data_IF_109402894284
#
_entry.id   IF_109402894284
#
_cell.length_a   1.000
_cell.length_b   1.000
_cell.length_c   1.000
_cell.angle_alpha   90.00
_cell.angle_beta   90.00
_cell.angle_gamma   90.00
#
_symmetry.space_group_name_H-M   'P 1'
#
loop_
_entity.id
_entity.type
_entity.pdbx_description
1 polymer ?
#
# COMPACT_ATOMS: atom_id res chain seq x y z
N UNK A 1 -2.14 -18.15 -4.81
CA UNK A 1 -2.70 -16.10 -5.76
C UNK A 1 -4.20 -16.26 -6.12
N UNK A 2 -4.64 -17.39 -7.27
CA UNK A 2 -5.70 -16.89 -7.54
C UNK A 2 -6.90 -17.23 -6.68
N UNK A 3 -6.76 -18.75 -5.63
CA UNK A 3 -7.78 -18.71 -5.09
C UNK A 3 -7.92 -17.29 -4.07
N UNK A 4 -7.32 -16.87 -3.22
CA UNK A 4 -7.43 -15.42 -2.55
C UNK A 4 -7.19 -14.47 -3.07
N UNK A 5 -7.28 -14.09 -4.79
CA UNK A 5 -7.64 -13.22 -5.02
C UNK A 5 -8.81 -12.96 -5.86
N UNK A 6 -9.58 -14.43 -6.06
CA UNK A 6 -10.46 -14.64 -6.47
C UNK A 6 -11.44 -14.15 -4.90
N UNK A 7 -11.17 -14.71 -4.36
CA UNK A 7 -11.54 -14.49 -2.59
C UNK A 7 -12.16 -12.66 -2.31
N UNK A 8 -11.14 -12.47 -2.68
CA UNK A 8 -11.01 -10.93 -2.17
C UNK A 8 -11.76 -9.70 -2.83
N UNK A 9 -11.74 -10.57 -4.70
CA UNK A 9 -12.78 -9.60 -5.64
C UNK A 9 -14.21 -10.30 -5.12
N UNK A 10 -14.45 -11.55 -4.97
CA UNK A 10 -16.19 -11.82 -4.23
C UNK A 10 -16.54 -10.72 -2.98
N UNK A 11 -15.64 -10.94 -2.50
CA UNK A 11 -15.86 -9.88 -0.90
C UNK A 11 -16.86 -8.36 -1.56
N UNK A 12 -15.74 -7.65 -2.26
CA UNK A 12 -15.90 -6.36 -2.79
C UNK A 12 -17.24 -6.31 -4.20
N UNK A 13 -17.05 -7.52 -4.47
CA UNK A 13 -18.39 -7.14 -5.41
C UNK A 13 -19.87 -6.77 -5.03
N UNK A 14 -20.59 -6.18 -6.30
CA UNK A 14 -21.73 -5.85 -5.65
C UNK A 14 -22.04 -4.81 -4.35
N UNK A 15 -21.09 -4.40 -3.93
CA UNK A 15 -21.41 -3.40 -2.80
C UNK A 15 -21.10 -1.93 -3.34
N UNK A 16 -21.77 -1.41 -1.80
CA UNK A 16 -21.09 0.15 -2.35
C UNK A 16 -19.13 0.06 -1.91
N UNK A 17 -18.36 0.34 -2.80
CA UNK A 17 -16.87 0.58 -3.29
C UNK A 17 -16.37 2.38 -2.76
N UNK A 18 -15.26 2.50 -2.30
CA UNK A 18 -14.26 3.48 -2.43
C UNK A 18 -12.97 3.48 -2.90
N UNK A 19 -13.25 4.03 -3.97
CA UNK A 19 -11.84 3.48 -4.80
C UNK A 19 -10.69 5.12 -4.56
N UNK A 20 -9.85 4.57 -4.54
CA UNK A 20 -8.69 5.94 -3.99
C UNK A 20 -7.55 5.88 -5.08
N UNK A 21 -7.29 7.10 -5.74
CA UNK A 21 -6.08 6.38 -6.66
C UNK A 21 -5.01 7.50 -5.98
N UNK A 22 -3.88 7.37 -5.43
CA UNK A 22 -3.08 7.85 -4.98
C UNK A 22 -1.68 7.35 -5.51
N UNK A 23 -0.41 8.61 -5.10
CA UNK A 23 0.99 8.39 -5.68
C UNK A 23 1.94 8.09 -3.89
N UNK A 24 2.76 6.66 -4.86
CA UNK A 24 3.50 6.47 -3.71
C UNK A 24 5.12 7.03 -3.68
N UNK A 25 5.36 7.54 -3.36
CA UNK A 25 6.89 8.30 -3.74
C UNK A 25 6.71 9.48 -4.24
N UNK A 26 7.68 10.71 -3.78
CA UNK A 26 7.32 12.42 -4.07
C UNK A 26 7.56 12.68 -5.46
N UNK A 27 8.73 11.45 -6.25
CA UNK A 27 9.38 11.91 -7.33
C UNK A 27 8.10 11.67 -8.32
N UNK A 28 7.90 12.46 -10.10
CA UNK A 28 7.46 11.44 -10.54
C UNK A 28 7.98 10.78 -11.56
N UNK A 29 9.13 10.74 -11.14
CA UNK A 29 10.15 9.77 -12.55
C UNK A 29 10.17 8.39 -11.65
N UNK A 30 9.95 8.33 -10.41
CA UNK A 30 9.98 6.81 -9.40
C UNK A 30 8.69 6.50 -8.37
N UNK A 31 7.81 7.05 -8.73
CA UNK A 31 6.92 6.81 -7.80
C UNK A 31 6.31 5.74 -8.51
N UNK A 32 5.23 5.24 -7.80
CA UNK A 32 3.94 4.44 -8.21
C UNK A 32 2.61 5.09 -7.76
N UNK A 33 2.12 4.68 -9.04
CA UNK A 33 0.13 4.91 -9.30
C UNK A 33 0.09 3.87 -8.43
N UNK A 34 -1.17 3.92 -7.54
CA UNK A 34 -1.35 2.79 -7.12
C UNK A 34 -3.21 3.39 -6.34
N UNK A 35 -4.07 2.26 -6.88
CA UNK A 35 -5.03 2.21 -6.65
C UNK A 35 -5.73 1.03 -5.45
N UNK A 36 -6.53 2.06 -4.78
CA UNK A 36 -7.16 1.15 -3.39
C UNK A 36 -8.19 0.98 -3.62
N UNK A 37 -9.12 -0.43 -3.13
CA UNK A 37 -10.47 -0.77 -3.78
C UNK A 37 -10.62 -1.19 -2.42
N UNK A 38 -11.32 -0.62 -1.31
CA UNK A 38 -11.97 -0.88 0.10
C UNK A 38 -13.75 -0.80 0.08
N UNK A 39 -14.12 -1.29 0.81
CA UNK A 39 -15.58 -0.82 1.53
C UNK A 39 -15.82 -0.22 2.20
N UNK A 40 -14.72 0.03 3.40
CA UNK A 40 -15.25 0.94 4.29
C UNK A 40 -14.38 2.19 4.30
N UNK A 41 -15.15 2.95 4.52
CA UNK A 41 -14.71 4.57 4.42
C UNK A 41 -13.59 4.85 5.34
N UNK A 42 -13.36 4.34 6.89
CA UNK A 42 -11.74 4.96 7.33
C UNK A 42 -10.72 4.19 6.99
N UNK A 43 -10.89 3.45 5.69
CA UNK A 43 -9.38 2.58 4.96
C UNK A 43 -9.94 3.72 4.17
N UNK A 44 -10.42 3.99 3.21
CA UNK A 44 -9.96 5.27 2.40
C UNK A 44 -9.87 6.08 2.95
N UNK A 45 -10.45 6.54 3.77
CA UNK A 45 -9.57 8.07 4.64
C UNK A 45 -8.22 7.59 5.33
N UNK A 46 -8.02 6.60 5.83
CA UNK A 46 -6.39 6.32 5.62
C UNK A 46 -5.28 6.73 4.57
N UNK A 47 -6.03 5.50 3.17
CA UNK A 47 -5.08 5.91 2.31
C UNK A 47 -5.00 7.28 1.68
N UNK A 48 -6.05 8.04 2.22
CA UNK A 48 -6.29 9.58 1.55
C UNK A 48 -5.31 10.24 2.76
N UNK A 49 -4.87 9.98 3.70
CA UNK A 49 -4.09 10.71 4.56
C UNK A 49 -2.41 10.29 4.06
N UNK A 50 -2.46 8.70 4.06
CA UNK A 50 -0.93 8.26 3.86
C UNK A 50 -0.27 8.31 3.10
N UNK A 51 -1.00 8.63 1.89
CA UNK A 51 -0.43 8.42 0.93
C UNK A 51 -0.34 9.69 -0.05
N UNK A 52 0.09 10.52 -1.37
CA UNK A 52 0.51 11.56 -2.08
C UNK A 52 -1.07 11.54 -2.90
N UNK A 53 -1.89 12.37 -2.85
CA UNK A 53 -3.00 12.85 -3.35
C UNK A 53 -2.89 13.67 -4.65
N UNK A 54 -2.91 12.48 -5.78
CA UNK A 54 -2.94 13.57 -7.26
C UNK A 54 -4.01 14.84 -7.35
N UNK A 55 -3.86 15.76 -8.42
CA UNK A 55 -3.82 16.62 -7.99
C UNK A 55 -5.21 16.51 -9.12
N UNK A 56 -6.18 17.06 -9.61
CA UNK A 56 -7.62 16.68 -10.57
C UNK A 56 -7.44 16.57 -11.89
N UNK A 57 -6.14 17.14 -12.13
CA UNK A 57 -5.52 16.87 -13.51
C UNK A 57 -4.75 16.02 -13.60
N UNK A 58 -3.89 15.48 -12.53
CA UNK A 58 -3.36 13.83 -12.90
C UNK A 58 -4.12 12.95 -12.75
N UNK A 59 -5.83 12.88 -12.20
CA UNK A 59 -6.66 11.92 -11.89
C UNK A 59 -7.67 12.01 -13.49
N UNK A 60 -7.25 12.63 -14.26
CA UNK A 60 -8.24 12.58 -15.50
C UNK A 60 -7.45 11.61 -16.55
N UNK A 61 -6.24 11.07 -16.22
CA UNK A 61 -5.23 10.16 -16.89
C UNK A 61 -4.40 9.01 -15.96
N UNK A 62 -5.18 8.93 -14.96
CA UNK A 62 -4.40 8.36 -14.02
C UNK A 62 -4.44 6.43 -14.27
N UNK A 63 -2.94 5.90 -14.51
CA UNK A 63 -2.83 4.85 -14.71
C UNK A 63 -2.83 4.07 -13.70
N UNK A 64 -2.82 2.98 -12.82
CA UNK A 64 -2.11 2.55 -11.45
C UNK A 64 -1.28 1.72 -11.98
N UNK A 65 -0.37 1.83 -11.30
CA UNK A 65 1.05 0.75 -11.88
C UNK A 65 0.59 -0.49 -10.84
N UNK A 66 0.43 -0.16 -9.61
CA UNK A 66 0.16 -1.49 -8.60
C UNK A 66 -1.45 -1.05 -8.23
N UNK A 67 -2.23 -2.19 -8.12
CA UNK A 67 -3.70 -2.23 -7.13
C UNK A 67 -3.24 -2.90 -5.59
N UNK A 68 -4.45 -2.52 -4.74
CA UNK A 68 -4.35 -3.02 -3.39
C UNK A 68 -6.40 -3.19 -3.30
N UNK A 69 -6.79 -4.86 -2.89
CA UNK A 69 -7.74 -4.94 -2.48
C UNK A 69 -7.66 -5.29 -0.98
N UNK A 70 -8.61 -4.90 -0.39
CA UNK A 70 -8.72 -4.54 0.94
C UNK A 70 -10.15 -5.09 1.61
N UNK A 71 -9.91 -6.26 1.09
CA UNK A 71 -11.31 -7.08 1.87
C UNK A 71 -11.58 -7.68 3.30
N UNK A 72 -11.12 -7.01 4.01
CA UNK A 72 -10.82 -7.24 5.09
C UNK A 72 -11.82 -7.63 6.05
N UNK A 73 -12.91 -7.89 5.76
CA UNK A 73 -14.22 -8.65 6.30
C UNK A 73 -14.10 -10.44 5.71
N UNK A 74 -13.52 -10.73 4.17
CA UNK A 74 -13.14 -12.00 4.21
C UNK A 74 -12.65 -12.53 4.92
N UNK A 75 -12.31 -14.11 4.92
CA UNK A 75 -11.59 -14.99 5.67
C UNK A 75 -10.84 -16.18 4.60
N UNK A 76 -9.71 -16.48 4.79
CA UNK A 76 -9.28 -17.60 4.22
C UNK A 76 -9.74 -18.97 5.05
N UNK A 77 -10.88 -19.81 4.61
CA UNK A 77 -11.33 -20.37 5.59
C UNK A 77 -10.36 -21.47 5.61
N UNK A 78 -9.87 -22.34 4.20
CA UNK A 78 -9.21 -23.38 3.71
C UNK A 78 -7.44 -22.84 3.31
N UNK A 79 -7.50 -22.05 4.61
CA UNK A 79 -5.98 -21.41 4.70
C UNK A 79 -4.86 -22.65 5.07
N UNK A 80 -5.10 -23.51 5.32
CA UNK A 80 -4.28 -24.82 5.47
C UNK A 80 -4.14 -25.41 4.31
N UNK A 81 -5.11 -25.45 3.46
CA UNK A 81 -5.04 -26.40 2.18
C UNK A 81 -4.26 -25.04 0.96
N UNK A 82 -4.25 -23.86 1.26
CA UNK A 82 -3.07 -23.21 0.72
C UNK A 82 -2.57 -22.60 0.97
N UNK A 83 -1.61 -23.52 1.77
CA UNK A 83 -0.14 -23.15 2.60
C UNK A 83 -0.23 -21.78 3.32
N UNK A 84 -1.26 -21.47 3.44
CA UNK A 84 -1.22 -20.13 4.43
C UNK A 84 -1.04 -20.40 5.67
N UNK A 85 -0.30 -19.39 6.74
CA UNK A 85 -0.38 -19.33 8.21
C UNK A 85 -1.97 -19.50 8.86
N UNK A 86 -3.05 -18.44 8.51
CA UNK A 86 -4.15 -18.54 9.22
C UNK A 86 -5.13 -17.94 7.72
N UNK A 87 -6.01 -17.98 8.79
CA UNK A 87 -7.02 -17.52 7.84
C UNK A 87 -6.92 -15.71 7.41
N UNK A 88 -6.03 -15.57 7.89
CA UNK A 88 -5.56 -13.77 7.57
C UNK A 88 -4.11 -13.68 6.23
N UNK A 89 -4.56 -13.00 5.53
CA UNK A 89 -3.84 -13.41 4.19
C UNK A 89 -3.35 -11.75 4.21
N UNK A 90 -2.02 -11.65 4.01
CA UNK A 90 -2.06 -10.20 3.05
C UNK A 90 -0.37 -10.55 2.14
N UNK A 91 -1.02 -10.73 0.63
CA UNK A 91 -0.36 -11.27 -0.59
C UNK A 91 -0.01 -10.27 -1.65
N UNK A 92 1.10 -10.20 -1.84
CA UNK A 92 1.84 -9.77 -2.86
C UNK A 92 2.03 -10.36 -4.59
N UNK A 93 1.49 -9.79 -5.71
CA UNK A 93 1.73 -10.20 -7.07
C UNK A 93 2.21 -9.37 -7.73
N UNK A 94 3.58 -9.59 -7.81
CA UNK A 94 4.95 -8.74 -8.74
C UNK A 94 4.40 -8.52 -10.18
N UNK A 95 3.72 -9.86 -10.89
CA UNK A 95 3.60 -10.28 -12.08
C UNK A 95 2.46 -9.22 -12.50
N UNK A 96 1.10 -9.71 -11.71
CA UNK A 96 0.03 -8.80 -11.84
C UNK A 96 -0.15 -7.63 -11.52
N UNK A 97 1.00 -7.09 -10.81
CA UNK A 97 0.88 -5.75 -9.72
C UNK A 97 0.17 -5.52 -8.77
N UNK A 98 -0.36 -6.60 -7.90
CA UNK A 98 -1.60 -6.86 -6.78
C UNK A 98 -1.19 -7.09 -5.96
N UNK A 99 -2.16 -6.41 -4.41
CA UNK A 99 -2.15 -6.82 -3.02
C UNK A 99 -3.31 -7.42 -2.97
N UNK A 100 -3.83 -8.25 -2.19
CA UNK A 100 -4.76 -8.41 -1.32
C UNK A 100 -4.60 -8.85 0.14
N UNK A 101 -5.48 -7.73 0.54
CA UNK A 101 -5.41 -8.10 2.10
C UNK A 101 -6.33 -8.87 2.55
N UNK A 102 -6.75 -9.92 3.21
CA UNK A 102 -8.07 -10.43 3.78
C UNK A 102 -8.08 -10.78 5.55
N UNK A 103 -8.95 -10.45 5.99
CA UNK A 103 -9.16 -10.72 7.62
C UNK A 103 -8.14 -10.30 8.27
N UNK A 104 -7.90 -8.69 8.15
CA UNK A 104 -6.88 -8.05 9.00
C UNK A 104 -7.89 -6.41 8.82
N UNK A 105 -7.73 -5.87 9.69
CA UNK A 105 -8.66 -4.66 9.40
C UNK A 105 -7.18 -3.00 10.45
N UNK A 106 -5.97 -3.99 10.23
CA UNK A 106 -4.70 -2.97 10.70
C UNK A 106 -4.43 -2.16 9.56
N UNK A 107 -4.71 -1.07 9.83
CA UNK A 107 -4.76 0.07 8.34
C UNK A 107 -3.22 0.52 8.17
N UNK A 108 -2.07 -0.23 8.66
CA UNK A 108 -0.58 -0.19 8.35
C UNK A 108 -0.21 -1.37 7.47
N UNK A 109 -1.04 -2.44 7.11
CA UNK A 109 -0.78 -3.58 6.38
C UNK A 109 -1.35 -2.69 4.57
N UNK A 110 -2.10 -1.45 4.36
CA UNK A 110 -1.82 -1.07 3.17
C UNK A 110 -0.91 -0.15 3.00
N UNK A 111 -0.68 0.60 3.93
CA UNK A 111 0.70 1.43 3.74
C UNK A 111 2.36 0.57 3.76
N UNK A 112 2.55 -0.46 4.40
CA UNK A 112 3.57 -1.26 4.38
C UNK A 112 3.71 -1.68 3.11
N UNK A 113 2.70 -2.59 2.95
CA UNK A 113 2.72 -3.48 1.50
C UNK A 113 2.94 -2.55 0.63
N UNK A 114 2.98 -1.47 0.47
CA UNK A 114 3.39 -0.44 -0.81
C UNK A 114 5.22 0.18 -0.14
N UNK A 115 5.32 0.33 0.73
CA UNK A 115 6.64 0.40 1.31
C UNK A 115 7.35 -0.44 1.00
N UNK A 116 7.18 -2.23 1.04
CA UNK A 116 7.54 -3.41 0.53
C UNK A 116 7.57 -3.18 -0.74
N UNK A 117 7.13 -2.81 -1.73
CA UNK A 117 7.13 -2.64 -3.56
C UNK A 117 7.96 -1.58 -3.70
N UNK A 118 7.88 -0.06 -2.91
CA UNK A 118 9.16 0.84 -3.06
C UNK A 118 10.23 -0.21 -2.75
N UNK A 119 10.67 -0.49 -1.56
CA UNK A 119 11.83 -1.64 -1.47
C UNK A 119 12.12 -2.47 -2.41
N UNK A 120 11.39 -2.99 -2.61
CA UNK A 120 11.98 -3.81 -3.97
C UNK A 120 12.55 -3.74 -5.29
N UNK A 121 11.46 -2.23 -5.72
CA UNK A 121 11.67 -1.57 -7.05
C UNK A 121 12.78 -0.47 -7.22
N UNK A 122 12.76 0.09 -5.80
CA UNK A 122 13.97 1.31 -6.13
C UNK A 122 15.32 0.86 -5.94
N UNK A 123 15.81 -0.04 -5.25
CA UNK A 123 17.10 -0.67 -5.30
C UNK A 123 17.74 -1.20 -6.44
N UNK A 124 16.76 -1.82 -7.19
CA UNK A 124 17.15 -2.62 -8.71
C UNK A 124 17.50 -0.86 -9.47
N UNK A 125 16.94 0.10 -9.03
CA UNK A 125 17.64 1.05 -10.34
C UNK A 125 18.33 2.23 -9.38
N UNK A 126 19.49 1.58 -8.27
CA UNK A 126 20.22 2.19 -7.71
C UNK A 126 19.96 3.13 -6.82
N UNK A 127 18.46 3.36 -6.89
CA UNK A 127 17.90 4.35 -5.43
C UNK A 127 17.85 3.53 -3.88
N UNK A 128 18.40 4.18 -3.09
CA UNK A 128 17.97 3.51 -1.77
C UNK A 128 16.77 3.75 -1.33
N UNK A 129 15.91 2.69 -0.65
CA UNK A 129 14.42 3.26 -0.26
C UNK A 129 14.93 2.45 1.08
N UNK A 130 14.77 3.70 1.90
CA UNK A 130 15.06 3.69 3.47
C UNK A 130 13.64 3.73 4.90
N UNK A 131 13.59 2.97 5.93
CA UNK A 131 12.64 2.66 6.72
C UNK A 131 13.37 3.95 7.94
N UNK A 132 13.45 5.36 7.33
CA UNK A 132 13.69 6.26 8.52
C UNK A 132 12.40 7.17 8.01
N UNK A 133 13.04 8.45 9.18
CA UNK A 133 12.56 9.80 9.18
C UNK A 133 13.39 10.99 8.38
N UNK A 134 12.99 11.48 7.78
CA UNK A 134 14.38 12.80 7.66
C UNK A 134 13.66 14.12 7.85
N UNK A 135 14.38 15.00 8.10
CA UNK A 135 14.02 16.62 7.96
C UNK A 135 15.46 17.73 7.83
N UNK A 136 14.97 18.57 7.84
CA UNK A 136 16.00 19.70 7.52
C UNK A 136 16.30 21.45 8.00
N UNK A 137 17.18 21.76 8.05
CA UNK A 137 16.88 22.90 9.02
C UNK A 137 16.33 23.88 7.81
N UNK A 138 16.50 25.30 8.97
CA UNK A 138 15.15 26.19 8.20
C UNK A 138 15.50 26.51 6.80
N UNK A 139 16.95 26.78 6.70
CA UNK A 139 17.98 26.95 4.79
C UNK A 139 17.38 25.79 3.97
N UNK A 140 16.58 24.67 4.58
CA UNK A 140 16.78 23.41 3.16
C UNK A 140 17.73 23.01 3.29
N UNK A 141 19.59 22.75 3.83
CA UNK A 141 20.36 23.05 3.35
C UNK A 141 20.66 21.19 4.33
N UNK A 142 21.04 21.24 5.36
CA UNK A 142 21.49 20.03 5.86
C UNK A 142 20.30 19.21 6.13
N UNK A 143 19.74 18.31 5.41
CA UNK A 143 19.10 17.17 5.68
C UNK A 143 19.97 15.68 6.35
N UNK A 144 18.96 15.95 7.34
CA UNK A 144 19.14 14.72 8.40
C UNK A 144 18.18 13.41 8.53
N UNK A 145 18.98 12.54 8.31
CA UNK A 145 18.30 11.08 8.15
C UNK A 145 18.33 10.04 9.47
N UNK A 146 17.17 9.16 9.96
CA UNK A 146 17.01 8.47 11.23
C UNK A 146 16.33 7.50 11.21
N UNK A 147 17.41 6.43 11.46
CA UNK A 147 16.92 5.25 10.95
C UNK A 147 16.68 4.95 12.30
N UNK A 148 15.27 3.63 11.96
CA UNK A 148 15.24 2.64 13.15
C UNK A 148 13.78 1.67 12.82
N UNK A 149 13.19 1.10 14.50
CA UNK A 149 12.14 -0.18 13.91
C UNK A 149 11.13 0.89 14.36
N UNK A 150 9.76 0.31 14.74
CA UNK A 150 9.03 0.96 14.60
C UNK A 150 8.68 1.57 16.91
N UNK A 151 8.38 2.61 16.78
CA UNK A 151 8.43 2.80 18.63
C UNK A 151 9.69 3.19 18.79
N UNK A 152 11.01 3.39 18.16
CA UNK A 152 12.00 3.63 18.09
C UNK A 152 12.60 5.10 18.23
N UNK A 153 11.62 6.23 18.98
CA UNK A 153 12.20 7.72 18.23
C UNK A 153 12.04 8.26 16.91
N UNK A 154 11.88 7.87 15.66
CA UNK A 154 12.01 8.48 14.13
C UNK A 154 10.94 9.18 14.63
N UNK A 155 10.05 9.67 15.17
CA UNK A 155 8.89 10.77 15.06
C UNK A 155 8.54 11.66 16.12
N UNK A 156 9.15 11.01 17.06
CA UNK A 156 9.37 11.98 18.18
C UNK A 156 9.83 13.38 17.90
#
# INVERSE_FOLDING_TARGET
WAAVKDLAVKELCNKKLYVVDAFCGANPDTRMAVRFIVEVAWQAHFVTNMFIRPSAEELKNFKPDFIVYNASKAKVENYKELGLNSETCVAFNITSREQVIINTWYGGEMKKGMFSMMNYYLPLKGIASMHCSANTDKAGKNTAIFFGLSGTGKTT
#
